data_IF_323143759289
#
_entry.id   IF_323143759289
#
_cell.length_a   1.000
_cell.length_b   1.000
_cell.length_c   1.000
_cell.angle_alpha   90.00
_cell.angle_beta   90.00
_cell.angle_gamma   90.00
#
_symmetry.space_group_name_H-M   'P 1'
#
loop_
_entity.id
_entity.type
_entity.pdbx_description
1 polymer ?
#
# COMPACT_ATOMS: atom_id res chain seq x y z
N UNK A 1 10.30 -32.26 -13.35
CA UNK A 1 9.16 -30.49 -13.22
C UNK A 1 9.03 -30.64 -11.77
N UNK A 2 9.30 -29.83 -11.02
CA UNK A 2 9.56 -30.06 -9.39
C UNK A 2 8.26 -29.60 -8.41
N UNK A 3 8.36 -30.28 -7.58
CA UNK A 3 7.11 -30.13 -6.77
C UNK A 3 6.87 -28.51 -6.08
N UNK A 4 8.17 -27.38 -6.48
CA UNK A 4 8.49 -26.44 -6.06
C UNK A 4 7.31 -25.39 -7.12
N UNK A 5 7.51 -26.00 -8.75
CA UNK A 5 6.59 -25.23 -9.30
C UNK A 5 4.93 -25.19 -9.28
N UNK A 6 4.50 -26.60 -8.20
CA UNK A 6 3.27 -26.90 -8.00
C UNK A 6 2.59 -26.21 -6.64
N UNK A 7 3.73 -25.88 -5.55
CA UNK A 7 3.69 -25.13 -4.20
C UNK A 7 4.11 -23.40 -4.69
N UNK A 8 4.47 -23.06 -5.49
CA UNK A 8 4.12 -22.07 -6.39
C UNK A 8 3.26 -21.47 -6.79
N UNK A 9 2.61 -22.50 -7.86
CA UNK A 9 1.34 -21.99 -8.89
C UNK A 9 -0.13 -21.61 -8.33
N UNK A 10 0.13 -22.18 -7.11
CA UNK A 10 -1.66 -22.17 -6.20
C UNK A 10 -1.51 -20.79 -5.31
N UNK A 11 -0.69 -20.21 -5.08
CA UNK A 11 -0.46 -19.02 -4.20
C UNK A 11 -0.45 -18.02 -5.25
N UNK A 12 0.26 -18.20 -6.74
CA UNK A 12 0.54 -17.63 -7.30
C UNK A 12 -1.41 -16.90 -8.00
N UNK A 13 -2.20 -17.90 -8.25
CA UNK A 13 -3.38 -17.71 -8.61
C UNK A 13 -4.60 -16.86 -7.96
N UNK A 14 -3.87 -16.72 -6.79
CA UNK A 14 -5.07 -15.92 -5.54
C UNK A 14 -3.96 -15.18 -5.34
N UNK A 15 -3.17 -14.71 -6.20
CA UNK A 15 -2.27 -13.48 -5.79
C UNK A 15 -2.61 -11.76 -4.58
N UNK A 16 -4.20 -11.51 -5.60
CA UNK A 16 -4.94 -10.36 -4.81
C UNK A 16 -4.88 -10.94 -3.19
N UNK A 17 -5.19 -12.23 -2.70
CA UNK A 17 -5.61 -12.15 -1.50
C UNK A 17 -4.43 -12.62 -0.57
N UNK A 18 -3.17 -13.35 -1.66
CA UNK A 18 -2.13 -13.29 -0.46
C UNK A 18 -1.38 -12.31 -0.23
N UNK A 19 -1.64 -11.02 -1.00
CA UNK A 19 -0.91 -9.38 -1.28
C UNK A 19 -1.81 -8.90 -0.06
N UNK A 20 -3.17 -9.21 0.18
CA UNK A 20 -4.45 -8.39 1.33
C UNK A 20 -3.98 -8.48 2.37
N UNK A 21 -4.04 -10.32 2.34
CA UNK A 21 -3.81 -11.30 3.95
C UNK A 21 -1.90 -10.82 4.60
N UNK A 22 -1.23 -10.54 3.49
CA UNK A 22 0.21 -10.74 4.32
C UNK A 22 -0.12 -9.07 5.02
N UNK A 23 -0.49 -7.94 3.71
CA UNK A 23 -0.54 -7.05 4.69
C UNK A 23 -1.50 -6.56 5.73
N UNK A 24 -2.96 -7.48 5.65
CA UNK A 24 -3.56 -6.86 7.13
C UNK A 24 -2.79 -7.90 8.10
N UNK A 25 -2.15 -8.90 8.21
CA UNK A 25 -1.44 -9.45 9.30
C UNK A 25 -0.04 -8.23 9.37
N UNK A 26 0.83 -8.23 8.76
CA UNK A 26 1.69 -7.51 9.30
C UNK A 26 1.50 -6.03 9.76
N UNK A 27 0.12 -5.34 9.09
CA UNK A 27 -0.39 -4.25 9.93
C UNK A 27 -0.61 -4.40 10.93
N UNK A 28 -1.82 -5.48 11.36
CA UNK A 28 -2.05 -6.22 12.71
C UNK A 28 -1.10 -6.57 13.55
N UNK A 29 0.40 -7.02 13.69
CA UNK A 29 1.32 -6.75 14.32
C UNK A 29 1.97 -5.59 14.32
N UNK A 30 2.06 -4.67 13.29
CA UNK A 30 2.13 -3.09 13.28
C UNK A 30 1.50 -3.06 15.08
N UNK A 31 0.26 -2.88 14.67
CA UNK A 31 -0.92 -2.79 15.82
C UNK A 31 -0.43 -2.83 16.89
N UNK A 32 -0.28 -4.14 17.56
CA UNK A 32 0.10 -5.14 18.27
C UNK A 32 1.55 -4.02 18.99
N UNK A 33 2.20 -4.27 18.05
CA UNK A 33 3.90 -3.42 18.95
C UNK A 33 3.18 -1.65 19.02
N UNK A 34 2.52 -1.33 18.82
CA UNK A 34 2.22 0.09 18.82
C UNK A 34 3.27 0.85 17.91
N UNK A 35 3.53 0.43 16.55
CA UNK A 35 4.32 1.08 15.68
C UNK A 35 3.74 1.61 14.56
N UNK A 36 2.31 1.44 14.86
CA UNK A 36 1.36 2.03 13.29
C UNK A 36 0.60 2.80 13.61
N UNK A 37 0.70 4.10 12.31
CA UNK A 37 0.35 5.65 12.15
C UNK A 37 -0.82 5.38 11.24
N UNK A 38 -1.42 6.60 10.75
CA UNK A 38 -2.05 7.20 9.57
C UNK A 38 -0.98 7.12 8.53
N UNK A 39 0.29 7.51 9.13
CA UNK A 39 1.24 7.40 8.17
C UNK A 39 1.67 6.35 7.44
N UNK A 40 2.22 5.28 8.68
CA UNK A 40 2.47 3.63 7.85
C UNK A 40 1.49 3.44 7.23
N UNK A 41 0.37 3.62 7.18
CA UNK A 41 -0.47 2.83 6.27
C UNK A 41 -0.37 3.93 4.43
N UNK A 42 -0.82 4.98 4.72
CA UNK A 42 -0.84 5.92 3.66
C UNK A 42 0.96 5.81 2.45
N UNK A 43 1.88 5.51 3.19
CA UNK A 43 3.25 5.75 3.00
C UNK A 43 3.00 4.28 2.41
N UNK A 44 2.56 2.81 2.99
CA UNK A 44 2.86 1.75 2.55
C UNK A 44 1.91 1.82 1.42
N UNK A 45 0.75 2.34 1.04
CA UNK A 45 -0.04 2.38 -0.41
C UNK A 45 0.97 2.77 -1.09
N UNK A 46 1.12 4.38 -0.94
CA UNK A 46 1.94 4.79 -1.70
C UNK A 46 3.39 3.99 -2.12
N UNK A 47 4.33 2.51 -1.37
CA UNK A 47 5.34 2.42 -1.51
C UNK A 47 4.68 1.39 -2.69
N UNK A 48 3.60 0.79 -2.12
CA UNK A 48 3.15 -0.54 -3.16
C UNK A 48 2.95 -0.18 -4.71
N UNK A 49 2.22 1.26 -4.64
CA UNK A 49 1.73 1.40 -6.13
C UNK A 49 2.73 1.66 -6.70
N UNK A 50 4.27 2.66 -6.43
CA UNK A 50 5.50 3.01 -6.96
C UNK A 50 5.86 1.30 -7.30
N UNK A 51 6.35 0.58 -6.35
CA UNK A 51 6.99 -0.56 -6.64
C UNK A 51 6.67 -1.57 -7.73
N UNK A 52 4.39 -1.46 -7.55
CA UNK A 52 4.46 -2.02 -8.66
C UNK A 52 4.13 -1.10 -10.05
N UNK A 53 4.41 -0.04 -9.56
CA UNK A 53 4.72 0.89 -11.62
C UNK A 53 5.84 0.66 -11.93
N UNK A 54 7.43 0.21 -10.84
CA UNK A 54 8.51 -0.21 -11.71
C UNK A 54 8.70 -1.47 -12.07
N UNK A 55 8.12 -2.18 -11.42
CA UNK A 55 7.88 -3.64 -11.92
C UNK A 55 7.51 -4.01 -13.36
N UNK A 56 6.18 -3.15 -13.02
CA UNK A 56 5.67 -3.56 -14.21
C UNK A 56 6.28 -2.99 -15.35
N UNK A 57 6.87 -1.73 -15.42
CA UNK A 57 7.42 -1.02 -16.51
C UNK A 57 8.63 -2.04 -16.64
N UNK A 58 9.62 -2.55 -16.10
CA UNK A 58 10.40 -3.22 -16.15
C UNK A 58 10.41 -4.50 -16.95
N UNK A 59 9.10 -5.43 -16.56
CA UNK A 59 9.21 -7.08 -16.71
C UNK A 59 7.89 -6.73 -17.19
N UNK A 60 7.39 -6.13 -18.27
CA UNK A 60 5.64 -5.73 -19.17
C UNK A 60 6.45 -6.52 -20.46
N UNK A 61 7.18 -6.24 -21.11
CA UNK A 61 7.93 -6.41 -21.92
C UNK A 61 8.63 -7.96 -21.96
N UNK A 62 8.79 -8.51 -20.68
CA UNK A 62 9.51 -10.05 -20.89
C UNK A 62 7.95 -10.76 -20.71
N UNK A 63 6.81 -10.58 -19.83
CA UNK A 63 6.23 -11.02 -19.32
C UNK A 63 5.00 -11.05 -21.07
N UNK A 64 4.68 -12.53 -21.80
CA UNK A 64 4.13 -12.68 -22.99
C UNK A 64 2.52 -12.67 -22.63
N UNK A 65 1.88 -13.13 -21.62
CA UNK A 65 0.48 -12.92 -21.47
C UNK A 65 0.44 -11.92 -20.23
N UNK A 66 0.88 -10.48 -20.65
CA UNK A 66 0.25 -9.24 -19.38
C UNK A 66 -0.20 -8.58 -20.57
N UNK A 67 -1.21 -8.12 -20.42
CA UNK A 67 -2.50 -7.77 -21.44
C UNK A 67 -2.31 -5.90 -20.15
N UNK A 68 -2.46 -5.31 -21.49
CA UNK A 68 -2.75 -3.80 -20.97
C UNK A 68 -4.04 -3.58 -21.02
N UNK A 69 -4.55 -3.17 -19.74
CA UNK A 69 -5.82 -2.70 -19.42
C UNK A 69 -5.84 -1.17 -19.09
N UNK A 70 -6.89 -0.32 -19.70
CA UNK A 70 -7.42 0.44 -19.79
C UNK A 70 -6.95 1.87 -21.06
N UNK A 71 -5.95 2.78 -21.08
CA UNK A 71 -5.45 3.93 -21.81
C UNK A 71 -4.01 2.88 -22.79
N UNK A 72 -4.43 3.03 -23.99
CA UNK A 72 -3.48 2.59 -24.43
C UNK A 72 -1.98 3.20 -24.50
N UNK A 73 -2.09 4.33 -23.69
CA UNK A 73 -0.69 4.69 -23.55
C UNK A 73 -0.03 4.11 -22.29
N UNK A 74 1.49 3.69 -22.95
CA UNK A 74 2.46 3.01 -22.22
C UNK A 74 3.39 3.96 -21.54
N UNK A 75 2.68 5.50 -21.32
CA UNK A 75 3.84 6.58 -20.71
C UNK A 75 3.08 6.40 -18.85
N UNK A 76 4.30 6.03 -18.53
CA UNK A 76 4.46 6.73 -17.15
C UNK A 76 5.26 7.88 -16.26
N UNK A 77 4.98 8.48 -17.21
CA UNK A 77 5.65 10.08 -16.83
C UNK A 77 4.59 10.76 -15.91
N UNK A 78 3.29 10.74 -16.44
CA UNK A 78 2.00 10.75 -15.60
C UNK A 78 2.25 10.65 -14.40
N UNK A 79 1.81 9.13 -14.59
CA UNK A 79 2.00 8.18 -12.96
C UNK A 79 3.05 8.56 -12.03
N UNK A 80 4.42 8.84 -12.65
CA UNK A 80 5.24 9.06 -11.39
C UNK A 80 5.32 11.16 -11.09
N UNK A 81 4.52 11.98 -12.08
CA UNK A 81 4.69 13.39 -11.22
C UNK A 81 3.39 12.90 -10.53
N UNK A 82 2.39 12.44 -10.56
CA UNK A 82 1.05 11.91 -9.16
C UNK A 82 1.32 11.50 -8.54
N UNK A 83 2.56 10.36 -8.64
CA UNK A 83 3.30 9.45 -7.32
C UNK A 83 4.22 11.08 -6.53
N UNK A 84 4.97 11.67 -7.04
CA UNK A 84 5.61 12.72 -7.07
C UNK A 84 4.53 13.81 -5.74
N UNK A 85 3.55 13.91 -5.68
CA UNK A 85 2.92 14.60 -5.31
C UNK A 85 2.22 13.86 -4.17
N UNK A 86 1.87 12.66 -4.22
CA UNK A 86 1.14 12.21 -3.33
C UNK A 86 2.48 12.18 -2.06
N UNK A 87 3.67 11.72 -2.66
CA UNK A 87 4.90 11.46 -1.78
C UNK A 87 5.03 12.85 -1.15
N UNK A 88 5.01 14.25 -1.37
CA UNK A 88 4.95 15.21 -0.86
C UNK A 88 3.91 15.53 0.18
N UNK A 89 2.75 15.12 -0.13
CA UNK A 89 1.35 15.25 0.34
C UNK A 89 1.78 14.40 1.70
N UNK A 90 1.76 13.16 1.66
CA UNK A 90 1.93 12.31 2.49
C UNK A 90 3.12 12.58 3.51
N UNK A 91 4.32 13.30 3.15
CA UNK A 91 5.05 13.12 4.18
C UNK A 91 4.86 14.45 4.88
N UNK A 92 4.57 16.09 4.15
CA UNK A 92 4.34 17.16 5.06
C UNK A 92 3.36 16.91 5.63
N UNK A 93 2.34 15.94 4.89
CA UNK A 93 1.21 16.52 5.74
C UNK A 93 1.13 15.24 7.04
N UNK A 94 1.31 14.15 6.85
CA UNK A 94 1.04 12.79 7.68
C UNK A 94 2.02 12.64 8.39
N UNK A 95 3.33 13.02 7.60
CA UNK A 95 4.43 12.56 8.61
C UNK A 95 4.67 13.41 9.64
N UNK A 96 4.45 14.78 9.40
CA UNK A 96 5.20 15.98 10.22
C UNK A 96 3.94 16.97 10.98
N UNK A 97 2.79 17.48 9.76
CA UNK A 97 2.40 18.59 10.14
C UNK A 97 0.95 18.04 11.38
N UNK A 98 0.40 16.65 10.73
CA UNK A 98 -0.62 16.11 11.61
C UNK A 98 -0.46 16.28 13.03
N UNK A 99 0.88 15.45 12.94
CA UNK A 99 0.90 14.79 14.58
C UNK A 99 2.36 16.08 15.12
N UNK A 100 2.15 17.03 14.72
CA UNK A 100 3.72 18.29 15.13
C UNK A 100 3.51 18.43 16.57
N UNK A 101 2.23 17.83 17.79
CA UNK A 101 2.51 18.01 18.77
C UNK A 101 2.63 16.88 19.71
N UNK A 102 3.05 15.75 19.37
CA UNK A 102 3.18 14.60 19.58
C UNK A 102 4.32 13.65 18.56
N UNK A 103 5.39 13.98 19.66
CA UNK A 103 7.02 13.56 19.85
C UNK A 103 7.01 12.26 19.30
N UNK A 104 5.98 11.31 20.09
CA UNK A 104 6.54 9.77 19.87
C UNK A 104 5.47 9.27 18.22
N UNK A 105 4.31 10.02 18.36
CA UNK A 105 3.78 9.78 16.49
C UNK A 105 5.33 10.31 15.45
N UNK A 106 5.95 11.55 15.59
CA UNK A 106 6.48 11.61 14.71
C UNK A 106 7.88 10.40 14.74
N UNK A 107 8.59 10.42 16.20
CA UNK A 107 9.38 9.35 15.74
C UNK A 107 9.53 8.20 15.13
N UNK A 108 8.07 7.62 15.82
CA UNK A 108 7.64 6.35 14.62
C UNK A 108 7.81 6.47 12.97
N UNK A 109 6.55 7.86 12.39
CA UNK A 109 6.54 8.10 11.48
C UNK A 109 8.20 8.56 10.81
N UNK A 110 9.08 8.90 11.33
CA UNK A 110 10.62 9.43 11.10
C UNK A 110 11.12 7.45 10.70
N UNK A 111 11.14 6.43 11.93
CA UNK A 111 11.33 5.23 12.00
C UNK A 111 10.99 4.76 10.64
N UNK A 112 10.04 5.26 10.35
CA UNK A 112 8.90 4.89 9.17
C UNK A 112 9.71 4.83 7.50
N UNK A 113 9.23 5.99 7.41
CA UNK A 113 10.44 7.22 6.56
C UNK A 113 11.43 7.25 5.79
N UNK A 114 11.99 6.76 6.74
CA UNK A 114 14.30 6.36 7.12
C UNK A 114 14.19 4.66 6.94
N UNK A 115 12.90 3.78 6.77
CA UNK A 115 12.93 2.54 6.60
C UNK A 115 14.18 1.66 8.06
N UNK A 116 13.74 2.06 9.13
CA UNK A 116 14.40 1.66 10.17
C UNK A 116 13.27 0.76 10.80
N UNK A 117 11.98 0.62 10.54
CA UNK A 117 10.91 0.20 10.79
C UNK A 117 10.77 -1.49 10.14
N UNK A 118 10.75 -2.41 10.88
CA UNK A 118 10.99 -3.69 10.27
C UNK A 118 9.50 -4.02 10.16
N UNK A 119 8.47 -3.78 10.36
CA UNK A 119 7.18 -4.93 10.24
C UNK A 119 6.95 -3.88 8.63
N UNK A 120 7.48 -2.11 8.54
CA UNK A 120 7.52 -1.87 7.08
C UNK A 120 7.85 -2.39 6.21
N UNK A 121 9.11 -2.65 6.27
CA UNK A 121 10.63 -3.02 5.51
C UNK A 121 9.96 -4.11 4.82
N UNK A 122 10.05 -5.40 5.95
CA UNK A 122 9.52 -7.18 5.45
C UNK A 122 8.25 -6.88 4.13
N UNK A 123 7.29 -5.84 4.66
CA UNK A 123 5.81 -5.74 3.95
C UNK A 123 6.25 -5.21 2.84
N UNK A 124 7.47 -4.28 2.47
CA UNK A 124 7.55 -3.97 1.07
C UNK A 124 8.18 -4.91 0.15
N UNK A 125 9.26 -5.95 1.24
CA UNK A 125 9.76 -6.58 0.51
C UNK A 125 9.25 -7.76 -0.06
N UNK A 126 8.06 -8.07 0.67
CA UNK A 126 7.46 -9.03 0.35
C UNK A 126 6.37 -9.00 -1.11
N UNK A 127 5.86 -7.53 -1.04
CA UNK A 127 5.20 -6.87 -2.09
C UNK A 127 6.44 -7.34 -3.34
N UNK A 128 7.47 -6.90 -3.57
CA UNK A 128 8.61 -6.65 -4.70
C UNK A 128 8.67 -8.07 -4.49
N UNK A 129 9.60 -9.14 -3.87
CA UNK A 129 8.94 -10.32 -4.33
C UNK A 129 7.91 -11.18 -5.13
N UNK A 130 6.74 -10.45 -4.13
CA UNK A 130 5.72 -11.18 -5.20
C UNK A 130 5.11 -10.83 -6.46
N UNK A 131 5.04 -8.98 -6.67
CA UNK A 131 5.51 -8.99 -7.94
C UNK A 131 6.02 -9.35 -8.77
N UNK A 132 7.78 -9.56 -8.91
CA UNK A 132 9.17 -10.18 -9.16
C UNK A 132 7.82 -11.69 -9.93
N UNK A 133 7.95 -12.20 -8.59
CA UNK A 133 7.52 -13.85 -8.90
C UNK A 133 6.04 -14.22 -9.84
N UNK A 134 5.08 -12.90 -9.93
CA UNK A 134 4.09 -13.34 -10.73
C UNK A 134 4.26 -12.82 -12.40
N UNK A 135 5.20 -11.83 -12.65
CA UNK A 135 5.60 -11.29 -13.51
C UNK A 135 6.80 -12.78 -14.25
N UNK A 136 7.56 -13.42 -13.45
CA UNK A 136 8.55 -14.66 -13.41
C UNK A 136 7.74 -15.92 -14.26
N UNK A 137 6.38 -15.99 -13.71
CA UNK A 137 5.76 -16.76 -14.10
C UNK A 137 4.38 -17.40 -15.53
N UNK A 138 4.74 -15.71 -16.14
CA UNK A 138 4.06 -15.46 -16.95
C UNK A 138 2.70 -15.59 -16.73
N UNK A 139 2.31 -15.80 -15.83
CA UNK A 139 0.52 -15.36 -15.44
C UNK A 139 -0.15 -13.79 -15.84
N UNK A 140 -1.40 -14.28 -16.34
CA UNK A 140 -2.06 -12.76 -16.85
C UNK A 140 -2.31 -11.92 -15.84
N UNK A 141 -1.51 -10.66 -16.20
CA UNK A 141 -1.00 -9.79 -15.18
C UNK A 141 -1.96 -8.44 -16.21
N UNK A 142 -2.90 -8.32 -15.66
CA UNK A 142 -3.71 -6.72 -15.82
C UNK A 142 -2.61 -5.67 -15.07
N UNK A 143 -1.86 -4.94 -16.24
CA UNK A 143 -0.84 -3.39 -16.58
C UNK A 143 -2.09 -2.45 -17.00
N UNK A 144 -1.94 -1.37 -16.26
CA UNK A 144 -2.28 -0.43 -15.97
C UNK A 144 -1.18 1.23 -16.58
N UNK A 145 -1.00 2.12 -16.73
CA UNK A 145 -0.17 2.80 -17.02
C UNK A 145 -1.07 4.47 -16.93
N UNK A 146 -0.90 5.04 -16.36
CA UNK A 146 -1.43 6.30 -16.12
C UNK A 146 -1.28 6.85 -15.31
N UNK A 147 -2.14 8.16 -15.25
CA UNK A 147 -2.52 9.07 -14.34
C UNK A 147 -3.53 8.59 -13.44
N UNK A 148 -4.64 7.38 -13.55
CA UNK A 148 -5.35 6.89 -12.50
C UNK A 148 -5.53 5.49 -12.88
N UNK A 149 -4.77 4.86 -12.45
CA UNK A 149 -4.82 3.20 -11.96
C UNK A 149 -5.71 3.48 -11.64
N UNK A 150 -6.34 1.94 -10.79
CA UNK A 150 -7.78 1.83 -9.98
C UNK A 150 -6.76 1.01 -8.65
N UNK A 151 -5.35 1.06 -8.96
CA UNK A 151 -4.71 1.46 -7.40
C UNK A 151 -4.28 3.07 -7.27
N UNK A 152 -3.96 3.82 -7.66
CA UNK A 152 -4.11 5.07 -7.66
C UNK A 152 -5.34 5.80 -7.33
N UNK A 153 -6.50 5.56 -7.78
CA UNK A 153 -7.47 5.60 -7.22
C UNK A 153 -7.46 5.64 -5.75
N UNK A 154 -7.41 4.13 -5.74
CA UNK A 154 -7.19 3.82 -4.49
C UNK A 154 -6.07 4.52 -3.24
N UNK A 155 -5.35 4.59 -3.95
CA UNK A 155 -4.26 6.04 -2.98
C UNK A 155 -5.18 7.29 -2.97
N UNK A 156 -5.64 7.27 -3.76
CA UNK A 156 -6.25 8.83 -3.40
C UNK A 156 -7.30 9.06 -2.86
N UNK A 157 -7.89 7.81 -2.52
CA UNK A 157 -9.47 8.27 -1.92
C UNK A 157 -8.76 7.89 -0.32
N UNK A 158 -7.87 7.05 -0.11
CA UNK A 158 -6.99 6.91 1.20
C UNK A 158 -6.37 8.09 1.34
N UNK A 159 -5.50 8.88 0.19
CA UNK A 159 -5.00 10.12 1.41
C UNK A 159 -6.23 10.96 1.47
N UNK A 160 -7.41 11.37 0.55
CA UNK A 160 -8.47 11.86 1.41
C UNK A 160 -9.15 11.93 2.85
N UNK A 161 -9.71 10.41 2.50
CA UNK A 161 -10.07 9.62 3.68
C UNK A 161 -9.43 9.84 5.23
N UNK A 162 -8.27 9.84 5.05
CA UNK A 162 -6.82 10.22 6.22
C UNK A 162 -6.79 11.72 6.29
N UNK A 163 -7.03 12.46 5.49
CA UNK A 163 -7.27 13.99 5.48
C UNK A 163 -8.41 14.09 6.90
N UNK A 164 -9.56 13.59 6.31
CA UNK A 164 -10.89 13.26 6.97
C UNK A 164 -10.72 12.84 8.07
N UNK A 165 -10.14 11.64 8.58
CA UNK A 165 -9.85 11.06 9.93
C UNK A 165 -8.92 11.89 10.59
N UNK A 166 -8.05 12.58 10.10
CA UNK A 166 -7.22 13.08 11.02
C UNK A 166 -7.21 14.47 11.71
N UNK A 167 -8.49 15.47 10.87
CA UNK A 167 -8.87 16.30 11.09
C UNK A 167 -10.05 16.51 12.22
N UNK A 168 -10.65 15.68 11.79
CA UNK A 168 -12.24 15.41 12.28
C UNK A 168 -12.10 14.29 13.27
N UNK A 169 -11.53 13.29 13.33
CA UNK A 169 -11.40 12.32 14.39
C UNK A 169 -10.37 12.43 15.59
N UNK A 170 -9.38 12.23 14.68
CA UNK A 170 -7.84 11.97 15.63
C UNK A 170 -7.72 13.24 16.80
N UNK A 171 -7.73 14.84 15.66
CA UNK A 171 -7.71 15.65 16.53
C UNK A 171 -8.40 16.19 17.74
N UNK A 172 -9.58 15.61 17.33
CA UNK A 172 -10.92 15.73 18.34
C UNK A 172 -10.90 14.82 19.62
N UNK A 173 -10.01 13.86 19.23
CA UNK A 173 -10.30 12.49 20.78
C UNK A 173 -8.86 12.43 20.73
N UNK A 174 -7.55 13.02 21.26
CA UNK A 174 -6.12 12.89 21.25
C UNK A 174 -5.77 11.87 22.05
N UNK A 175 -6.31 11.44 23.30
CA UNK A 175 -6.08 10.15 24.21
C UNK A 175 -6.89 9.09 24.13
N UNK A 176 -7.62 9.07 23.32
CA UNK A 176 -8.08 7.82 22.17
C UNK A 176 -7.03 7.26 21.41
N UNK A 177 -6.60 8.25 20.36
CA UNK A 177 -5.62 7.90 19.36
C UNK A 177 -4.04 8.18 19.74
N UNK A 178 -4.11 7.16 20.76
CA UNK A 178 -2.57 6.89 21.50
C UNK A 178 -2.07 5.69 20.30
N UNK A 179 -0.57 5.82 20.20
CA UNK A 179 -0.48 4.30 19.47
C UNK A 179 0.33 3.24 20.99
N UNK A 180 -0.57 3.96 22.25
CA UNK A 180 -0.81 2.92 23.45
C UNK A 180 -2.16 2.10 23.32
N UNK A 181 -2.94 2.83 23.26
CA UNK A 181 -4.39 2.81 22.91
C UNK A 181 -4.64 1.45 21.59
N UNK A 182 -4.46 -0.02 22.07
CA UNK A 182 -4.74 -0.69 20.88
C UNK A 182 -6.32 -0.43 19.68
N UNK A 183 -7.34 -0.08 20.87
CA UNK A 183 -8.63 0.41 19.98
C UNK A 183 -8.35 1.21 19.40
N UNK A 184 -7.73 2.38 19.57
CA UNK A 184 -7.39 3.73 18.39
C UNK A 184 -7.28 3.12 17.62
N UNK A 185 -5.74 2.47 17.87
CA UNK A 185 -4.55 2.13 16.54
C UNK A 185 -5.40 1.28 16.13
N UNK A 186 -6.39 0.52 15.88
CA UNK A 186 -7.19 -0.44 14.97
C UNK A 186 -8.63 0.33 14.79
N UNK A 187 -8.90 1.03 15.25
CA UNK A 187 -10.14 2.10 14.87
C UNK A 187 -9.57 3.43 13.48
N UNK A 188 -8.66 3.58 13.83
CA UNK A 188 -7.61 4.03 12.89
C UNK A 188 -7.80 3.79 11.26
N UNK A 189 -7.14 2.59 11.17
CA UNK A 189 -6.43 1.59 10.14
C UNK A 189 -8.10 1.00 9.44
N UNK A 190 -8.46 0.48 10.26
CA UNK A 190 -9.62 0.29 9.59
C UNK A 190 -10.64 0.08 8.49
N UNK A 191 -10.99 2.00 8.61
CA UNK A 191 -11.58 2.48 7.00
C UNK A 191 -10.58 1.82 5.94
N UNK A 192 -8.93 2.05 6.04
CA UNK A 192 -8.13 1.88 5.07
C UNK A 192 -8.06 0.55 4.47
N UNK A 193 -8.46 -0.33 5.54
CA UNK A 193 -8.47 -1.89 5.35
C UNK A 193 -9.67 -2.13 4.59
N UNK A 194 -10.86 -1.36 4.74
CA UNK A 194 -12.07 -1.63 4.37
C UNK A 194 -12.13 -1.50 3.00
N UNK A 195 -11.48 -0.44 2.33
CA UNK A 195 -11.31 -0.01 1.28
C UNK A 195 -10.62 -0.63 0.15
N UNK A 196 -9.46 -1.65 0.55
CA UNK A 196 -8.55 -2.02 0.19
C UNK A 196 -9.25 -3.09 -0.28
N UNK A 197 -9.88 -4.13 0.94
CA UNK A 197 -11.06 -4.93 0.80
C UNK A 197 -11.65 -4.78 -0.59
N UNK A 198 -12.92 -3.69 0.01
CA UNK A 198 -13.95 -3.65 -1.03
C UNK A 198 -13.25 -3.23 -2.89
N UNK A 199 -12.22 -3.52 -2.87
CA UNK A 199 -11.35 -2.62 -3.82
C UNK A 199 -11.51 -4.19 -4.33
N UNK A 200 -10.48 -5.30 -3.84
CA UNK A 200 -10.44 -6.58 -4.41
C UNK A 200 -11.25 -7.22 -4.64
N UNK A 201 -12.44 -7.26 -4.01
CA UNK A 201 -13.58 -7.87 -4.10
C UNK A 201 -14.66 -7.53 -5.27
N UNK A 202 -14.15 -5.79 -5.84
CA UNK A 202 -15.00 -5.64 -7.16
C UNK A 202 -13.59 -6.15 -8.10
N UNK A 203 -12.55 -6.37 -7.73
CA UNK A 203 -11.48 -6.49 -8.81
C UNK A 203 -11.82 -8.16 -9.12
N UNK A 204 -11.95 -9.24 -8.21
CA UNK A 204 -12.25 -10.82 -8.26
C UNK A 204 -13.60 -11.19 -9.22
N UNK A 205 -14.40 -9.86 -9.09
CA UNK A 205 -15.65 -9.88 -9.44
C UNK A 205 -16.43 -9.34 -11.01
N UNK A 206 -15.23 -8.46 -10.78
CA UNK A 206 -15.56 -7.43 -12.50
C UNK A 206 -13.96 -7.61 -13.22
#
# INVERSE_FOLDING_TARGET
MSYLNTLLDKPLKHYAQWDFLVFTLLTALSIWNGQTTVFYVLFFFWWNELIRIIIDRILFKRNKNAVLVGNQSTSIFGSFIQMGVYFIFIVVFFAFMANWNNDTLILINMKILFFRNWFFNINLIFVIIERIMIHSSDQPVKVSFGVFTPNMLVLHVSIILGVIFMFFVVRNFPETFTPTNLFGSVLIILPFLLIRAAVQYVRMRY
#
